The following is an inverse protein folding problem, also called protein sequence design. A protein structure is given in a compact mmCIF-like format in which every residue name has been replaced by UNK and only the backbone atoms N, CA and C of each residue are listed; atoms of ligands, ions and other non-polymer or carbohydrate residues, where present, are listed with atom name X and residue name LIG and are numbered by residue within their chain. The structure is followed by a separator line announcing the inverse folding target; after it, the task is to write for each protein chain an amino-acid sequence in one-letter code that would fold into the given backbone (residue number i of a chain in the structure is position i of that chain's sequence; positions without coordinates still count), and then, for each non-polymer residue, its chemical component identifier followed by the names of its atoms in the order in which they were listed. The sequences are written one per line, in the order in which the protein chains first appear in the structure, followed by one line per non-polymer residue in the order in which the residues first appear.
data_IF_211574473635
#
_entry.id   IF_211574473635
#
_cell.length_a   1.000
_cell.length_b   1.000
_cell.length_c   1.000
_cell.angle_alpha   90.00
_cell.angle_beta   90.00
_cell.angle_gamma   90.00
#
_symmetry.space_group_name_H-M   'P 1'
#
loop_
_entity.id
_entity.type
_entity.pdbx_description
1 polymer ?
#
# COMPACT_ATOMS: atom_id res chain seq x y z
N UNK A 1 78.16 42.47 -33.58
CA UNK A 1 78.26 41.96 -32.09
C UNK A 1 76.81 42.18 -31.96
N UNK A 2 75.44 41.81 -32.28
CA UNK A 2 74.63 40.80 -31.68
C UNK A 2 73.87 41.20 -30.16
N UNK A 3 72.76 41.70 -30.11
CA UNK A 3 71.62 40.50 -29.37
C UNK A 3 71.33 41.27 -28.16
N UNK A 4 70.38 41.32 -27.47
CA UNK A 4 68.59 40.60 -27.54
C UNK A 4 68.15 41.78 -26.62
N UNK A 5 66.86 42.31 -27.07
CA UNK A 5 65.20 42.02 -26.69
C UNK A 5 65.12 41.77 -25.07
N UNK A 6 63.86 42.17 -24.50
CA UNK A 6 62.71 42.32 -25.17
C UNK A 6 61.52 43.12 -24.14
N UNK A 7 60.97 43.74 -24.99
CA UNK A 7 60.03 45.13 -24.79
C UNK A 7 58.39 44.63 -24.66
N UNK A 8 57.74 45.42 -24.45
CA UNK A 8 56.39 45.03 -23.58
C UNK A 8 55.54 45.14 -24.40
N UNK A 9 54.52 44.11 -24.40
CA UNK A 9 52.98 44.38 -24.98
C UNK A 9 52.41 44.56 -26.36
N UNK A 10 50.78 44.34 -26.88
CA UNK A 10 50.57 43.28 -26.37
C UNK A 10 49.67 42.70 -27.99
N UNK A 11 49.36 41.53 -28.05
CA UNK A 11 48.12 40.89 -29.49
C UNK A 11 48.05 39.00 -28.78
N UNK A 12 46.86 38.65 -29.72
CA UNK A 12 45.87 39.13 -29.97
C UNK A 12 44.93 37.92 -29.34
N UNK A 13 43.25 38.07 -29.72
CA UNK A 13 42.61 36.78 -29.40
C UNK A 13 43.21 36.04 -29.09
N UNK A 14 42.86 35.20 -27.96
CA UNK A 14 42.73 34.03 -27.80
C UNK A 14 41.32 33.28 -27.72
N UNK A 15 41.20 32.49 -28.71
CA UNK A 15 39.82 31.80 -28.54
C UNK A 15 39.95 30.96 -27.66
N UNK A 16 38.53 31.28 -26.70
CA UNK A 16 38.23 30.15 -25.72
C UNK A 16 37.34 28.98 -26.03
N UNK A 17 38.59 28.13 -26.07
CA UNK A 17 37.97 26.48 -26.76
C UNK A 17 37.45 25.55 -25.60
N UNK A 18 36.56 26.49 -24.58
CA UNK A 18 35.79 25.83 -23.52
C UNK A 18 34.28 25.36 -24.51
N UNK A 19 34.61 25.80 -25.73
CA UNK A 19 32.64 25.80 -26.33
C UNK A 19 32.93 24.64 -27.75
N UNK A 20 33.95 23.80 -27.55
CA UNK A 20 33.78 22.40 -27.91
C UNK A 20 33.12 21.44 -27.01
N UNK A 21 31.87 20.78 -27.57
CA UNK A 21 31.33 19.82 -26.71
C UNK A 21 32.03 18.74 -26.35
N UNK A 22 31.58 18.13 -25.11
CA UNK A 22 32.33 16.66 -24.76
C UNK A 22 31.76 16.05 -25.76
N UNK A 23 32.75 15.15 -26.59
CA UNK A 23 32.60 14.20 -27.20
C UNK A 23 31.15 12.86 -26.35
N UNK A 24 30.07 13.18 -27.07
CA UNK A 24 29.45 11.76 -27.00
C UNK A 24 29.78 10.71 -27.11
N UNK A 25 30.24 9.28 -25.89
CA UNK A 25 30.29 8.42 -26.12
C UNK A 25 28.75 7.81 -26.53
N UNK A 26 28.76 7.66 -27.89
CA UNK A 26 27.48 6.81 -28.52
C UNK A 26 27.63 5.37 -28.02
N UNK A 27 27.12 4.76 -27.29
CA UNK A 27 27.31 3.31 -26.75
C UNK A 27 26.68 2.71 -27.86
N UNK A 28 27.11 2.40 -29.15
CA UNK A 28 26.69 1.46 -29.86
C UNK A 28 26.25 0.53 -29.29
N UNK A 29 25.07 0.49 -29.30
CA UNK A 29 24.34 -1.44 -28.49
C UNK A 29 24.83 -1.95 -29.88
N UNK A 30 25.42 -2.68 -29.70
CA UNK A 30 25.74 -4.10 -30.02
C UNK A 30 24.48 -5.14 -29.91
N UNK A 31 23.91 -5.46 -31.21
CA UNK A 31 23.59 -6.52 -31.39
C UNK A 31 23.14 -7.53 -30.73
N UNK A 32 22.39 -7.61 -28.91
CA UNK A 32 22.56 -8.59 -27.85
C UNK A 32 22.13 -9.94 -28.60
N UNK A 33 22.40 -10.92 -29.36
CA UNK A 33 22.36 -11.90 -29.62
C UNK A 33 22.37 -12.44 -28.33
N UNK A 34 20.66 -12.93 -28.41
CA UNK A 34 20.04 -13.84 -27.49
C UNK A 34 20.27 -15.29 -27.50
N UNK A 35 21.29 -15.70 -26.87
CA UNK A 35 21.16 -17.29 -27.31
C UNK A 35 19.55 -18.12 -27.82
N UNK A 36 20.02 -18.63 -28.55
CA UNK A 36 18.74 -19.54 -29.18
C UNK A 36 18.78 -20.90 -28.15
N UNK A 37 18.36 -20.58 -27.15
CA UNK A 37 18.04 -21.92 -25.83
C UNK A 37 16.93 -22.40 -26.81
N UNK A 38 16.95 -23.59 -26.64
CA UNK A 38 15.94 -24.42 -26.94
C UNK A 38 15.08 -24.39 -25.74
N UNK A 39 14.49 -23.76 -25.49
CA UNK A 39 13.08 -23.47 -24.45
C UNK A 39 12.56 -24.99 -24.24
N UNK A 40 12.60 -25.85 -23.17
CA UNK A 40 12.23 -26.94 -23.18
C UNK A 40 10.21 -27.00 -23.75
N UNK A 41 9.68 -28.18 -23.77
CA UNK A 41 8.27 -27.79 -24.18
C UNK A 41 7.39 -27.30 -23.02
N UNK A 42 7.57 -27.52 -21.77
CA UNK A 42 7.13 -27.07 -20.82
C UNK A 42 6.81 -25.38 -20.57
N UNK A 43 8.40 -25.08 -20.89
CA UNK A 43 8.84 -23.05 -20.76
C UNK A 43 7.41 -22.64 -22.11
N UNK A 44 7.82 -23.12 -23.07
CA UNK A 44 6.74 -22.99 -23.83
C UNK A 44 4.62 -22.73 -23.58
N UNK A 45 5.04 -24.17 -22.83
CA UNK A 45 3.38 -24.11 -22.29
C UNK A 45 2.75 -22.99 -21.23
N UNK A 46 4.24 -22.64 -20.43
CA UNK A 46 4.10 -21.82 -19.35
C UNK A 46 4.18 -20.40 -19.75
N UNK A 47 5.52 -19.86 -20.90
CA UNK A 47 5.17 -18.95 -22.15
C UNK A 47 3.96 -18.91 -22.44
N UNK A 48 3.28 -19.56 -23.15
CA UNK A 48 1.74 -19.41 -23.79
C UNK A 48 1.18 -19.02 -22.85
N UNK A 49 0.60 -19.80 -21.59
CA UNK A 49 -0.19 -19.69 -20.47
C UNK A 49 0.31 -17.89 -19.50
N UNK A 50 1.24 -18.03 -19.39
CA UNK A 50 1.46 -16.94 -19.15
C UNK A 50 1.29 -15.30 -19.62
N UNK A 51 1.45 -15.59 -20.79
CA UNK A 51 1.15 -14.29 -22.03
C UNK A 51 -0.44 -14.63 -22.27
N UNK A 52 -1.41 -15.50 -22.11
CA UNK A 52 -2.62 -15.35 -21.96
C UNK A 52 -3.09 -15.01 -21.01
N UNK A 53 -2.63 -14.99 -19.48
CA UNK A 53 -2.75 -14.42 -18.55
C UNK A 53 -2.31 -12.33 -18.25
N UNK A 54 -0.96 -12.32 -19.28
CA UNK A 54 -1.05 -11.55 -19.88
C UNK A 54 -1.87 -10.48 -20.47
N UNK A 55 -2.36 -10.84 -20.92
CA UNK A 55 -3.93 -10.54 -22.20
C UNK A 55 -4.92 -9.92 -21.30
N UNK A 56 -5.39 -11.08 -20.56
CA UNK A 56 -6.37 -11.21 -19.81
C UNK A 56 -5.81 -9.74 -18.33
N UNK A 57 -5.03 -9.23 -18.39
CA UNK A 57 -4.71 -7.61 -17.85
C UNK A 57 -4.28 -8.03 -16.26
N UNK A 58 -3.53 -9.52 -16.14
CA UNK A 58 -2.78 -10.03 -15.21
C UNK A 58 -1.46 -9.00 -14.84
N UNK A 59 -0.85 -7.95 -13.83
CA UNK A 59 0.04 -7.10 -13.53
C UNK A 59 1.26 -8.28 -13.53
N UNK A 60 1.76 -8.77 -14.36
CA UNK A 60 3.31 -9.53 -14.70
C UNK A 60 4.39 -9.03 -14.39
N UNK A 61 4.26 -7.27 -13.66
CA UNK A 61 5.52 -6.98 -13.28
C UNK A 61 5.54 -6.95 -12.04
N UNK A 62 7.13 -7.90 -11.69
CA UNK A 62 7.62 -8.10 -10.36
C UNK A 62 7.82 -6.95 -9.85
N UNK A 63 9.51 -7.18 -9.76
CA UNK A 63 10.26 -5.51 -8.50
C UNK A 63 10.45 -4.19 -9.54
N UNK A 64 10.25 -4.20 -10.67
CA UNK A 64 10.43 -3.22 -11.49
C UNK A 64 9.85 -1.86 -11.71
N UNK A 65 10.72 -0.72 -11.14
CA UNK A 65 10.34 0.36 -11.11
C UNK A 65 9.26 0.82 -12.33
N UNK A 66 8.16 1.55 -11.71
CA UNK A 66 6.96 1.91 -12.20
C UNK A 66 7.48 3.34 -13.40
N UNK A 67 7.68 3.22 -14.78
CA UNK A 67 8.29 4.19 -15.53
C UNK A 67 7.22 5.67 -15.50
N UNK A 68 7.81 6.84 -15.43
CA UNK A 68 6.85 7.93 -14.92
C UNK A 68 5.96 8.62 -16.01
N UNK A 69 5.59 7.86 -17.25
CA UNK A 69 5.08 8.06 -18.30
C UNK A 69 3.86 6.42 -18.12
N UNK A 70 3.73 5.96 -17.02
CA UNK A 70 2.58 4.53 -17.11
C UNK A 70 2.18 5.47 -15.63
N UNK A 71 2.91 6.30 -15.25
CA UNK A 71 1.98 6.65 -13.80
C UNK A 71 0.61 8.06 -14.40
N UNK A 72 -0.29 7.13 -14.34
CA UNK A 72 -1.52 8.13 -15.55
C UNK A 72 -2.48 8.36 -14.34
N UNK A 73 -2.11 8.10 -13.21
CA UNK A 73 -3.98 8.23 -12.36
C UNK A 73 -3.34 9.74 -11.51
N UNK A 74 -4.28 10.34 -12.24
CA UNK A 74 -4.17 12.19 -11.44
C UNK A 74 -5.45 11.84 -10.44
N UNK A 75 -6.00 11.27 -10.33
CA UNK A 75 -7.13 11.64 -9.26
C UNK A 75 -6.51 11.20 -7.58
N UNK A 76 -6.16 12.41 -7.16
CA UNK A 76 -5.82 12.23 -5.56
C UNK A 76 -7.08 11.75 -5.05
N UNK A 77 -8.48 11.61 -5.49
CA UNK A 77 -9.84 11.13 -4.79
C UNK A 77 -9.63 9.58 -5.10
N UNK A 78 -8.99 8.90 -5.38
CA UNK A 78 -9.04 7.57 -5.99
C UNK A 78 -8.15 7.11 -4.84
N UNK A 79 -7.24 7.66 -4.44
CA UNK A 79 -6.26 7.52 -3.30
C UNK A 79 -7.22 7.21 -2.16
N UNK A 80 -8.16 8.70 -1.78
CA UNK A 80 -9.33 8.38 -0.34
C UNK A 80 -10.11 7.57 -0.50
N UNK A 81 -10.20 6.85 -1.70
CA UNK A 81 -11.99 6.37 -1.66
C UNK A 81 -10.81 4.70 -1.35
N UNK A 82 -9.83 4.64 -1.92
CA UNK A 82 -8.70 3.37 -1.57
C UNK A 82 -9.00 2.94 -0.10
N UNK A 83 -8.27 3.55 0.77
CA UNK A 83 -8.07 4.06 1.69
C UNK A 83 -9.59 3.80 2.36
N UNK A 84 -10.41 4.89 1.80
CA UNK A 84 -11.93 4.81 2.64
C UNK A 84 -12.48 3.05 2.91
N UNK A 85 -12.17 2.08 1.29
CA UNK A 85 -12.73 1.10 0.91
C UNK A 85 -12.27 0.02 2.00
N UNK A 86 -10.76 -0.08 1.88
CA UNK A 86 -9.73 -0.68 2.92
C UNK A 86 -9.92 -0.27 4.53
N UNK A 87 -10.69 0.55 4.78
CA UNK A 87 -11.21 0.91 6.03
C UNK A 87 -12.76 0.81 7.00
N UNK A 88 -13.42 0.45 5.49
CA UNK A 88 -14.51 -0.05 5.28
C UNK A 88 -15.24 -1.33 5.59
N UNK A 89 -14.65 -2.18 6.60
CA UNK A 89 -14.78 -3.73 6.54
C UNK A 89 -15.06 -4.04 7.94
N UNK A 90 -15.38 -4.86 7.92
CA UNK A 90 -15.78 -5.38 9.60
C UNK A 90 -14.60 -5.76 10.38
N UNK A 91 -13.26 -5.93 9.98
CA UNK A 91 -12.12 -6.35 11.25
C UNK A 91 -12.22 -5.00 11.95
N UNK A 92 -12.19 -3.90 11.74
CA UNK A 92 -12.30 -2.55 12.81
C UNK A 92 -13.36 -2.68 13.93
N UNK A 93 -14.30 -2.74 13.14
CA UNK A 93 -15.92 -2.87 13.94
C UNK A 93 -15.55 -4.08 15.09
N UNK A 94 -15.01 -5.32 14.87
CA UNK A 94 -14.64 -6.01 15.97
C UNK A 94 -13.44 -5.50 16.70
N UNK A 95 -12.31 -4.97 16.38
CA UNK A 95 -11.01 -4.66 16.69
C UNK A 95 -12.24 -3.42 17.71
N UNK A 96 -12.83 -2.57 17.06
CA UNK A 96 -13.49 -1.27 18.22
C UNK A 96 -13.98 -2.18 19.78
N UNK A 97 -15.26 -3.32 18.86
CA UNK A 97 -15.81 -3.66 20.36
C UNK A 97 -14.74 -4.65 21.48
N UNK A 98 -13.44 -4.94 21.25
CA UNK A 98 -12.77 -5.14 22.47
C UNK A 98 -12.61 -4.66 23.08
N UNK A 99 -12.34 -3.01 22.88
CA UNK A 99 -12.25 -1.62 24.01
C UNK A 99 -13.50 -2.25 24.79
N UNK A 100 -14.68 -2.40 24.44
CA UNK A 100 -15.99 -2.17 25.34
C UNK A 100 -15.96 -3.60 25.88
N UNK A 101 -15.96 -4.63 25.29
CA UNK A 101 -16.38 -6.23 25.56
C UNK A 101 -15.23 -6.14 26.05
N UNK A 102 -13.71 -6.80 26.25
CA UNK A 102 -13.29 -6.79 26.43
C UNK A 102 -12.28 -6.80 27.58
N UNK A 103 -12.29 -5.31 27.54
CA UNK A 103 -11.22 -4.35 28.31
C UNK A 103 -12.21 -3.51 28.96
N UNK A 104 -13.51 -3.77 29.07
CA UNK A 104 -14.52 -3.21 29.96
C UNK A 104 -14.13 -1.46 29.63
N UNK A 105 -14.16 -0.63 29.04
CA UNK A 105 -13.95 0.78 28.55
C UNK A 105 -15.02 1.25 28.18
N UNK A 106 -15.79 2.57 28.40
CA UNK A 106 -16.60 3.19 28.40
C UNK A 106 -16.84 3.43 26.84
N UNK A 107 -18.02 3.67 25.74
CA UNK A 107 -18.37 3.86 24.73
C UNK A 107 -17.27 4.88 24.42
N UNK A 108 -17.65 6.31 25.53
CA UNK A 108 -16.68 7.55 25.10
C UNK A 108 -15.23 7.14 25.49
N UNK A 109 -14.24 6.61 26.47
CA UNK A 109 -12.92 6.68 25.99
C UNK A 109 -12.49 5.58 25.07
N UNK A 110 -13.43 4.77 24.71
CA UNK A 110 -13.13 3.85 23.86
C UNK A 110 -12.99 4.20 22.51
N UNK A 111 -13.80 5.32 22.27
CA UNK A 111 -13.99 6.34 20.99
C UNK A 111 -13.09 6.72 21.27
N UNK A 112 -12.51 7.98 22.47
CA UNK A 112 -11.56 8.86 22.46
C UNK A 112 -10.10 8.02 22.17
N UNK A 113 -9.97 6.89 22.51
CA UNK A 113 -9.04 6.40 22.35
C UNK A 113 -8.61 5.70 20.98
N UNK A 114 -9.42 5.72 20.42
CA UNK A 114 -9.16 5.13 18.74
C UNK A 114 -8.66 6.15 17.75
N UNK A 115 -9.87 7.65 18.41
CA UNK A 115 -9.26 8.57 17.71
C UNK A 115 -8.46 9.15 17.66
N UNK A 116 -7.83 9.38 19.25
CA UNK A 116 -6.10 9.78 19.42
C UNK A 116 -4.97 8.86 18.59
N UNK A 117 -5.22 7.52 18.98
CA UNK A 117 -3.95 6.59 18.72
C UNK A 117 -4.30 6.28 16.85
N UNK A 118 -5.33 6.73 16.33
CA UNK A 118 -5.67 6.50 15.03
C UNK A 118 -5.14 7.91 14.05
N UNK A 119 -5.27 9.35 14.70
CA UNK A 119 -4.61 10.32 14.48
C UNK A 119 -2.63 10.17 14.65
N UNK A 120 -2.72 9.61 15.63
CA UNK A 120 -1.27 9.30 15.69
C UNK A 120 -0.28 8.32 14.58
N UNK A 121 -0.87 7.21 14.35
CA UNK A 121 -0.42 6.44 14.27
C UNK A 121 -0.63 6.05 12.82
N UNK A 122 -1.58 7.19 12.24
CA UNK A 122 -1.56 7.38 10.75
C UNK A 122 -0.84 7.98 10.10
N UNK A 123 0.21 8.75 10.92
CA UNK A 123 1.16 9.78 10.19
C UNK A 123 2.33 8.70 9.44
N UNK A 124 2.80 7.55 10.09
CA UNK A 124 3.38 7.21 9.55
C UNK A 124 3.16 6.53 7.80
N UNK A 125 2.00 5.87 8.04
CA UNK A 125 1.40 5.46 6.51
C UNK A 125 1.16 6.70 5.73
N UNK A 126 0.78 7.91 6.29
CA UNK A 126 0.68 8.95 5.20
C UNK A 126 1.62 9.51 4.88
N UNK A 127 3.04 9.54 5.83
CA UNK A 127 4.26 10.08 5.17
C UNK A 127 4.96 9.30 4.19
N UNK A 128 4.63 8.19 4.38
CA UNK A 128 5.36 6.92 3.46
C UNK A 128 4.65 6.58 1.90
N UNK A 129 3.46 6.93 2.16
CA UNK A 129 2.61 7.18 0.82
C UNK A 129 3.08 8.31 0.29
N UNK A 130 3.39 9.31 0.36
CA UNK A 130 4.32 10.24 -0.69
C UNK A 130 5.16 9.89 -1.30
N UNK A 131 6.21 9.08 -0.66
CA UNK A 131 7.09 8.50 -1.38
C UNK A 131 7.29 7.36 -2.40
N UNK A 132 5.67 7.18 -2.84
CA UNK A 132 5.49 6.13 -3.56
C UNK A 132 5.34 6.76 -5.22
N UNK A 133 4.55 7.93 -5.13
CA UNK A 133 4.51 8.65 -6.54
C UNK A 133 5.64 9.37 -7.01
N UNK A 134 6.48 9.47 -5.66
CA UNK A 134 8.06 9.92 -6.48
C UNK A 134 9.36 9.12 -6.81
N UNK A 135 9.08 8.24 -6.35
CA UNK A 135 9.74 6.76 -6.58
C UNK A 135 9.49 6.12 -7.35
N UNK A 136 7.79 5.64 -7.91
CA UNK A 136 7.82 4.92 -8.39
C UNK A 136 7.76 3.31 -7.71
N UNK A 137 8.65 3.45 -6.61
CA UNK A 137 8.78 1.62 -6.32
C UNK A 137 8.20 2.13 -5.04
N UNK A 138 7.59 0.28 -5.05
CA UNK A 138 6.82 -0.27 -3.99
C UNK A 138 7.45 -0.09 -2.90
N UNK A 139 7.10 -0.56 -1.48
CA UNK A 139 7.85 0.23 0.18
C UNK A 139 8.35 -1.17 0.65
N UNK A 140 8.25 -2.11 -0.05
CA UNK A 140 9.64 -3.22 0.65
C UNK A 140 10.77 -2.91 -0.32
N UNK A 141 10.77 -2.18 -1.72
CA UNK A 141 11.65 -2.10 -2.08
C UNK A 141 12.48 -0.91 -1.78
N UNK A 142 11.82 0.20 -1.44
CA UNK A 142 12.40 1.75 -0.68
C UNK A 142 12.93 0.95 0.70
N UNK A 143 12.45 -0.24 1.17
CA UNK A 143 13.02 -0.43 2.70
C UNK A 143 14.57 -0.94 2.34
N UNK A 144 14.69 -1.87 1.09
CA UNK A 144 16.38 -1.90 0.77
C UNK A 144 17.36 -1.19 0.76
N UNK A 145 17.03 0.14 0.30
CA UNK A 145 17.85 1.21 0.19
C UNK A 145 17.95 2.12 1.79
N UNK A 146 17.25 1.73 2.41
CA UNK A 146 17.51 2.20 4.23
C UNK A 146 17.97 1.23 4.96
N UNK A 147 17.69 -0.18 4.69
CA UNK A 147 18.12 -0.99 5.67
C UNK A 147 19.19 -1.57 4.93
N UNK A 148 19.76 -1.85 3.55
CA UNK A 148 20.74 -2.58 3.03
C UNK A 148 19.77 -4.05 2.82
N UNK A 149 20.81 -4.86 2.10
CA UNK A 149 19.93 -5.91 1.30
C UNK A 149 20.24 -7.10 2.26
N UNK A 150 20.72 -7.02 3.73
CA UNK A 150 20.65 -8.59 4.67
C UNK A 150 19.48 -8.11 4.94
N UNK A 151 19.66 -6.82 6.18
CA UNK A 151 18.71 -6.81 7.24
C UNK A 151 17.06 -6.58 6.33
N UNK A 152 16.88 -5.92 5.21
CA UNK A 152 15.97 -5.80 4.76
C UNK A 152 14.84 -6.95 4.18
N UNK A 153 15.48 -8.45 4.28
CA UNK A 153 15.23 -9.62 4.13
C UNK A 153 14.17 -10.22 5.14
N UNK A 154 15.04 -10.04 6.52
CA UNK A 154 13.84 -10.23 8.00
C UNK A 154 12.84 -9.30 7.74
N UNK A 155 13.02 -7.85 7.39
CA UNK A 155 11.58 -7.24 7.43
C UNK A 155 11.15 -7.78 6.52
N UNK A 156 11.10 -8.15 5.32
CA UNK A 156 10.01 -8.34 4.19
C UNK A 156 9.52 -9.58 4.52
N UNK A 157 10.18 -10.90 5.34
CA UNK A 157 9.63 -11.71 6.32
C UNK A 157 8.63 -11.73 7.15
N UNK A 158 9.13 -10.79 8.39
CA UNK A 158 7.75 -9.76 9.45
C UNK A 158 6.81 -9.38 8.22
N UNK A 159 6.94 -8.55 7.48
CA UNK A 159 5.84 -7.90 7.18
C UNK A 159 4.46 -8.92 6.07
N UNK A 160 5.42 -9.90 5.95
CA UNK A 160 4.68 -10.90 4.85
C UNK A 160 3.87 -12.05 6.26
N UNK A 161 4.81 -12.01 7.14
CA UNK A 161 3.62 -13.02 8.50
C UNK A 161 2.56 -11.52 9.14
N UNK A 162 2.55 -10.80 8.88
CA UNK A 162 1.91 -9.70 9.63
C UNK A 162 0.75 -9.38 8.45
N UNK A 163 0.80 -9.74 7.24
CA UNK A 163 -0.11 -9.66 6.32
C UNK A 163 -1.43 -10.77 6.10
N UNK A 164 0.00 -11.90 6.31
CA UNK A 164 -0.96 -13.13 6.45
C UNK A 164 -1.44 -13.28 7.29
N UNK A 165 -1.20 -12.89 8.91
CA UNK A 165 -1.64 -12.73 9.90
C UNK A 165 -3.29 -12.11 9.96
N UNK A 166 -3.20 -10.86 9.11
CA UNK A 166 -4.57 -10.15 8.94
C UNK A 166 -5.26 -10.89 8.12
N UNK A 167 -5.13 -11.53 7.12
CA UNK A 167 -5.87 -12.49 5.98
C UNK A 167 -6.32 -13.45 6.74
N UNK A 168 -5.82 -14.48 7.78
CA UNK A 168 -6.64 -15.19 8.62
C UNK A 168 -7.50 -14.38 9.17
N UNK A 169 -7.07 -13.64 10.07
CA UNK A 169 -8.15 -13.13 10.70
C UNK A 169 -9.16 -12.76 10.13
N UNK A 170 -9.38 -11.87 9.01
CA UNK A 170 -10.08 -11.62 7.73
C UNK A 170 -11.34 -12.92 7.45
N UNK A 171 -10.44 -13.99 7.01
CA UNK A 171 -11.19 -15.46 6.56
C UNK A 171 -11.74 -16.05 8.05
N UNK A 172 -11.71 -15.74 9.46
CA UNK A 172 -12.26 -15.92 10.27
C UNK A 172 -13.21 -15.41 10.34
N UNK A 173 -13.30 -14.11 10.64
CA UNK A 173 -14.47 -12.77 10.29
C UNK A 173 -15.28 -13.24 9.38
N UNK A 174 -15.05 -13.21 8.52
CA UNK A 174 -15.64 -13.83 7.04
C UNK A 174 -16.97 -15.27 7.78
N UNK A 175 -16.20 -16.07 7.89
CA UNK A 175 -16.82 -17.48 8.17
C UNK A 175 -17.44 -17.37 9.43
N UNK A 176 -17.13 -16.94 10.26
CA UNK A 176 -18.11 -16.39 11.86
C UNK A 176 -19.48 -15.96 11.12
N UNK A 177 -19.14 -14.47 10.29
CA UNK A 177 -19.94 -14.18 9.32
C UNK A 177 -21.13 -14.76 8.82
N UNK A 178 -20.21 -15.51 7.92
CA UNK A 178 -21.39 -16.24 7.19
C UNK A 178 -22.80 -17.79 7.99
N UNK A 179 -21.43 -18.00 8.90
CA UNK A 179 -22.14 -18.82 9.95
C UNK A 179 -23.30 -18.50 10.87
N UNK A 180 -23.24 -17.25 11.23
CA UNK A 180 -24.14 -16.25 12.09
C UNK A 180 -25.69 -15.81 10.72
N UNK A 181 -25.00 -16.01 9.02
CA UNK A 181 -26.90 -15.82 8.90
C UNK A 181 -27.32 -17.15 8.23
N UNK A 182 -26.39 -18.52 8.33
CA UNK A 182 -26.81 -19.36 8.18
C UNK A 182 -26.44 -20.86 9.30
N UNK A 183 -26.95 -20.55 10.51
CA UNK A 183 -26.56 -21.17 12.17
C UNK A 183 -27.15 -22.62 11.84
N UNK A 184 -28.20 -23.08 11.07
CA UNK A 184 -28.36 -24.04 11.26
C UNK A 184 -27.85 -25.38 10.40
N UNK A 185 -27.18 -24.36 9.26
CA UNK A 185 -26.67 -25.45 7.64
C UNK A 185 -24.96 -25.33 7.63
N UNK A 186 -24.46 -24.07 8.36
CA UNK A 186 -23.19 -23.61 8.00
C UNK A 186 -22.13 -23.76 9.58
N UNK A 187 -21.60 -24.32 9.49
CA UNK A 187 -20.89 -24.26 10.89
C UNK A 187 -19.49 -23.44 10.55
N UNK A 188 -19.02 -22.72 11.49
CA UNK A 188 -18.32 -21.58 11.57
C UNK A 188 -16.78 -22.04 10.71
N UNK A 189 -16.28 -23.39 11.01
CA UNK A 189 -15.01 -24.28 10.41
C UNK A 189 -14.99 -24.24 8.99
N UNK A 190 -16.26 -24.65 8.50
CA UNK A 190 -16.87 -24.65 7.30
C UNK A 190 -17.05 -23.17 6.44
N UNK A 191 -17.54 -22.33 7.29
CA UNK A 191 -17.62 -20.54 6.44
C UNK A 191 -16.10 -20.29 6.22
N UNK A 192 -15.39 -20.66 7.17
CA UNK A 192 -13.52 -19.93 7.43
C UNK A 192 -13.09 -20.53 5.73
N UNK A 193 -13.41 -22.03 5.44
CA UNK A 193 -12.80 -22.31 4.51
C UNK A 193 -13.69 -22.00 3.22
N UNK A 194 -14.97 -21.88 3.08
CA UNK A 194 -15.80 -21.02 1.87
C UNK A 194 -15.16 -20.13 1.48
N UNK A 195 -14.90 -19.03 2.96
CA UNK A 195 -14.21 -17.80 2.52
C UNK A 195 -12.78 -17.61 1.70
N UNK A 196 -11.97 -18.81 2.66
CA UNK A 196 -10.79 -18.51 2.22
C UNK A 196 -10.67 -18.99 0.76
N UNK A 197 -11.27 -19.90 0.20
CA UNK A 197 -11.00 -20.28 -1.27
C UNK A 197 -11.69 -19.51 -1.72
N UNK A 198 -12.65 -18.70 -1.88
CA UNK A 198 -13.43 -17.62 -2.50
C UNK A 198 -12.37 -16.58 -2.41
N UNK A 199 -11.79 -15.93 -1.46
CA UNK A 199 -10.97 -14.98 -1.85
C UNK A 199 -9.17 -15.36 -2.26
N UNK A 200 -8.90 -16.70 -2.24
CA UNK A 200 -7.72 -17.32 -2.84
C UNK A 200 -8.17 -17.23 -4.29
N UNK A 201 -9.47 -17.74 -5.01
CA UNK A 201 -10.27 -17.43 -6.22
C UNK A 201 -10.09 -15.48 -6.97
N UNK A 202 -10.24 -15.51 -6.13
CA UNK A 202 -10.60 -13.69 -6.37
C UNK A 202 -9.15 -13.06 -6.44
N UNK A 203 -8.45 -13.94 -5.79
CA UNK A 203 -6.69 -12.85 -6.09
C UNK A 203 -6.21 -13.09 -7.39
N UNK A 204 -6.43 -14.24 -8.22
CA UNK A 204 -6.06 -14.30 -9.73
C UNK A 204 -6.83 -13.56 -10.36
N UNK A 205 -7.48 -12.75 -10.33
CA UNK A 205 -7.91 -12.32 -11.33
C UNK A 205 -7.72 -10.25 -11.59
N UNK A 206 -6.53 -10.62 -10.72
CA UNK A 206 -5.70 -9.51 -11.02
C UNK A 206 -6.22 -8.44 -10.95
N UNK A 207 -4.92 -7.40 -11.04
CA UNK A 207 -5.10 -5.53 -10.69
C UNK A 207 -6.36 -5.22 -11.37
N UNK A 208 -6.85 -5.31 -12.33
CA UNK A 208 -8.09 -4.57 -13.24
C UNK A 208 -9.60 -4.88 -12.34
N UNK A 209 -9.06 -5.90 -11.77
CA UNK A 209 -10.69 -6.65 -11.03
C UNK A 209 -10.38 -6.29 -9.49
N UNK A 210 -9.73 -5.98 -9.04
CA UNK A 210 -9.39 -5.58 -7.76
C UNK A 210 -9.82 -4.04 -7.73
N UNK A 211 -8.86 -3.16 -8.71
CA UNK A 211 -8.84 -1.46 -9.07
C UNK A 211 -10.27 -1.05 -9.02
N UNK A 212 -11.29 -2.49 -9.44
CA UNK A 212 -12.78 -1.56 -9.71
C UNK A 212 -13.58 -2.55 -8.44
N UNK A 213 -13.07 -3.56 -8.13
CA UNK A 213 -14.06 -3.40 -6.25
C UNK A 213 -13.82 -2.61 -5.67
N UNK A 214 -12.26 -2.14 -5.46
CA UNK A 214 -11.75 -1.29 -4.59
C UNK A 214 -12.80 0.04 -5.27
N UNK A 215 -13.23 0.28 -6.15
CA UNK A 215 -13.66 1.96 -6.17
C UNK A 215 -15.03 1.93 -5.46
N UNK A 216 -15.88 0.60 -6.05
CA UNK A 216 -17.45 0.53 -5.28
C UNK A 216 -17.34 -0.66 -3.97
N UNK A 217 -16.52 -1.30 -3.29
CA UNK A 217 -16.66 -2.09 -2.67
C UNK A 217 -17.11 -1.73 -1.35
N UNK A 218 -16.97 -0.76 -0.96
CA UNK A 218 -16.99 0.16 0.36
C UNK A 218 -18.33 0.62 0.38
N UNK A 219 -19.42 0.54 -0.77
CA UNK A 219 -20.79 0.97 -0.60
C UNK A 219 -21.89 -0.09 0.04
N UNK A 220 -21.72 -1.17 -0.21
CA UNK A 220 -22.76 -2.02 -0.17
C UNK A 220 -22.29 -2.35 1.54
N UNK A 221 -20.91 -2.19 2.38
CA UNK A 221 -20.33 -2.18 3.23
C UNK A 221 -20.70 -1.10 4.05
N UNK A 222 -20.75 -0.06 3.84
CA UNK A 222 -21.24 1.26 4.16
C UNK A 222 -22.55 1.46 4.82
N UNK A 223 -23.28 1.05 3.44
CA UNK A 223 -24.80 0.85 3.64
C UNK A 223 -24.92 0.16 5.21
N UNK A 224 -24.58 -1.55 4.94
CA UNK A 224 -24.47 -2.55 6.11
C UNK A 224 -24.29 -1.62 7.70
N UNK A 225 -23.16 -1.13 7.42
CA UNK A 225 -23.12 -0.43 8.80
C UNK A 225 -23.71 0.39 8.95
N UNK A 226 -24.03 1.34 8.35
CA UNK A 226 -25.28 2.50 8.38
C UNK A 226 -26.58 2.14 8.74
N UNK A 227 -26.82 0.89 8.45
CA UNK A 227 -28.31 0.23 8.78
C UNK A 227 -28.39 -0.41 10.10
N UNK A 228 -26.97 -1.19 10.36
CA UNK A 228 -26.85 -1.72 11.97
C UNK A 228 -26.90 -1.17 12.86
N UNK A 229 -26.40 0.11 12.60
CA UNK A 229 -26.14 1.66 14.01
C UNK A 229 -27.66 2.20 13.84
N UNK A 230 -28.20 2.03 12.92
CA UNK A 230 -29.33 2.82 12.81
C UNK A 230 -30.65 1.84 13.61
N UNK A 231 -30.41 -0.05 13.21
CA UNK A 231 -31.56 -0.86 14.63
C UNK A 231 -30.75 -0.41 15.45
N UNK A 232 -29.19 -0.25 15.73
CA UNK A 232 -28.71 -0.68 17.05
C UNK A 232 -28.58 0.53 17.92
N UNK A 233 -28.52 1.86 17.40
CA UNK A 233 -28.54 3.51 18.13
C UNK A 233 -29.05 3.32 19.04
N UNK A 234 -30.27 2.96 19.11
CA UNK A 234 -30.99 3.27 20.24
C UNK A 234 -30.79 2.65 21.76
N UNK A 235 -29.95 1.33 21.94
CA UNK A 235 -29.38 0.52 23.04
C UNK A 235 -27.65 0.99 23.20
N UNK A 236 -27.48 1.96 22.15
CA UNK A 236 -26.10 2.92 22.39
C UNK A 236 -26.01 3.66 23.96
N UNK A 237 -27.25 3.98 24.18
CA UNK A 237 -27.29 4.59 25.28
C UNK A 237 -27.65 3.82 26.94
N UNK A 238 -28.03 2.81 26.44
CA UNK A 238 -27.77 1.13 27.67
C UNK A 238 -26.62 1.23 28.15
N UNK A 239 -25.36 1.76 28.69
CA UNK A 239 -24.17 1.31 28.74
C UNK A 239 -24.57 1.16 30.32
N UNK A 240 -23.67 -0.59 30.60
CA UNK A 240 -23.29 -0.73 31.89
C UNK A 240 -22.10 0.65 32.45
N UNK A 241 -22.59 0.76 33.61
CA UNK A 241 -22.15 1.97 34.48
C UNK A 241 -20.53 1.92 34.43
N UNK A 242 -19.16 2.21 33.66
CA UNK A 242 -18.35 1.69 33.51
C UNK A 242 -17.09 2.18 34.73
N UNK A 243 -17.04 1.31 34.90
CA UNK A 243 -15.09 1.42 35.92
C UNK A 243 -14.29 2.57 35.63
N UNK A 244 -14.13 4.02 36.33
CA UNK A 244 -12.73 3.90 35.76
C UNK A 244 -12.17 3.57 34.96
N UNK A 245 -11.60 3.69 34.05
CA UNK A 245 -10.82 3.77 33.00
C UNK A 245 -9.46 3.63 34.23
N UNK A 246 -8.74 1.74 33.85
CA UNK A 246 -7.33 1.74 34.33
C UNK A 246 -6.19 2.50 32.90
N UNK A 247 -5.20 3.00 33.35
CA UNK A 247 -4.41 3.35 32.34
C UNK A 247 -3.75 2.18 31.40
N UNK A 248 -3.77 1.17 32.34
CA UNK A 248 -3.34 -0.29 31.50
C UNK A 248 -4.28 -0.55 30.49
N UNK A 249 -5.50 -0.50 30.66
CA UNK A 249 -6.56 -0.62 29.95
C UNK A 249 -6.77 -0.04 28.56
N UNK A 250 -6.71 1.30 28.89
CA UNK A 250 -6.05 2.47 27.51
C UNK A 250 -4.70 2.30 26.95
N UNK A 251 -3.66 1.92 27.37
CA UNK A 251 -2.89 1.53 26.48
C UNK A 251 -2.39 0.52 25.87
N UNK A 252 -3.56 -0.94 26.50
CA UNK A 252 -3.77 -1.97 25.86
C UNK A 252 -4.29 -2.02 24.76
N UNK A 253 -5.27 -1.10 24.90
CA UNK A 253 -6.56 -0.55 23.56
C UNK A 253 -5.67 -0.04 22.41
N UNK A 254 -4.96 1.22 23.23
CA UNK A 254 -4.23 2.27 22.10
C UNK A 254 -2.76 1.59 21.41
N UNK A 255 -1.98 0.71 22.25
CA UNK A 255 -1.46 -0.70 21.87
C UNK A 255 -2.03 -1.76 20.75
N UNK A 256 -3.20 -2.21 21.04
CA UNK A 256 -3.99 -2.90 19.66
C UNK A 256 -4.34 -1.72 18.69
N UNK A 257 -4.91 -0.79 18.25
CA UNK A 257 -5.37 0.04 17.54
C UNK A 257 -3.77 0.84 16.84
N UNK A 258 -2.31 1.17 17.26
CA UNK A 258 -1.14 1.07 16.82
C UNK A 258 -0.51 -0.06 15.98
N UNK A 259 -0.87 -1.34 16.71
CA UNK A 259 -0.37 -2.63 15.66
C UNK A 259 -1.60 -2.97 14.89
N UNK A 260 -2.90 -2.58 14.60
CA UNK A 260 -3.67 -2.33 13.45
C UNK A 260 -3.17 -1.42 12.66
N UNK A 261 -3.05 -0.49 12.68
CA UNK A 261 -2.27 0.80 11.90
C UNK A 261 -1.11 0.81 11.33
N UNK A 262 -0.19 0.77 12.24
CA UNK A 262 1.18 0.99 11.65
C UNK A 262 1.56 -0.11 10.54
N UNK A 263 1.18 -1.54 10.43
CA UNK A 263 1.49 -1.93 9.41
C UNK A 263 1.09 -1.70 7.99
N UNK A 264 0.34 -0.77 7.49
CA UNK A 264 -0.14 -0.30 6.75
C UNK A 264 0.84 0.96 6.09
N UNK A 265 1.89 1.28 7.08
CA UNK A 265 3.40 1.94 6.96
C UNK A 265 3.69 1.02 4.98
N UNK A 266 4.05 -0.27 5.70
CA UNK A 266 4.76 -0.99 5.05
C UNK A 266 4.39 -1.39 3.48
N UNK A 267 2.98 -1.17 3.63
CA UNK A 267 2.38 -1.17 2.21
C UNK A 267 1.72 0.10 1.28
N UNK A 268 1.87 1.29 1.93
CA UNK A 268 1.16 2.30 1.63
C UNK A 268 1.46 2.97 0.17
N UNK A 269 3.18 3.15 0.09
CA UNK A 269 2.99 3.45 -1.08
C UNK A 269 2.98 2.18 -2.72
N UNK A 270 2.71 0.59 -2.37
CA UNK A 270 2.19 0.38 -3.35
C UNK A 270 0.93 0.93 -4.28
N UNK A 271 0.21 1.02 -3.20
CA UNK A 271 -1.06 1.58 -3.52
C UNK A 271 -1.04 3.11 -4.48
N UNK A 272 0.15 3.64 -3.89
CA UNK A 272 0.01 4.68 -4.37
C UNK A 272 1.41 4.98 -5.78
N UNK A 273 1.93 4.04 -5.80
CA UNK A 273 2.59 4.11 -7.06
C UNK A 273 2.26 4.26 -8.57
N UNK A 274 1.22 4.24 -8.79
CA UNK A 274 0.29 4.40 -10.20
C UNK A 274 0.18 5.76 -10.58
N UNK A 275 0.33 6.77 -9.34
CA UNK A 275 0.01 8.43 -9.17
C UNK A 275 0.97 9.07 -9.80
N UNK A 276 0.70 9.98 -10.70
CA UNK A 276 1.30 10.66 -11.60
C UNK A 276 2.22 11.74 -10.57
N UNK A 277 3.47 12.02 -10.89
CA UNK A 277 4.44 12.70 -9.50
C UNK A 277 4.28 14.24 -9.94
N UNK A 278 3.17 14.56 -10.86
CA UNK A 278 2.68 16.34 -10.81
C UNK A 278 1.94 16.76 -10.25
N UNK A 279 1.39 15.93 -9.34
CA UNK A 279 0.39 16.29 -8.41
C UNK A 279 1.14 16.29 -6.81
N UNK A 280 0.86 17.79 -6.64
CA UNK A 280 2.06 18.48 -5.54
C UNK A 280 1.23 17.48 -4.21
N UNK A 281 2.48 17.06 -3.45
CA UNK A 281 2.24 16.67 -2.07
C UNK A 281 1.66 17.39 -1.04
N UNK A 282 2.05 18.54 -1.27
CA UNK A 282 1.44 19.88 -0.65
C UNK A 282 -0.06 20.29 -1.01
N UNK A 283 -0.75 20.46 -0.03
CA UNK A 283 -2.01 21.54 -0.39
C UNK A 283 -1.28 22.55 -0.30
N UNK A 284 -1.44 22.91 -1.89
CA UNK A 284 -1.19 24.74 -2.22
C UNK A 284 -2.01 25.49 -1.89
N UNK A 285 -1.96 26.42 -1.20
CA UNK A 285 -2.74 26.94 -0.24
C UNK A 285 -3.61 27.83 -1.14
N UNK A 286 -3.19 28.20 -2.78
CA UNK A 286 -4.10 29.11 -3.58
C UNK A 286 -4.72 28.99 -4.57
N UNK A 287 -5.25 27.65 -4.22
CA UNK A 287 -6.86 27.45 -5.68
C UNK A 287 -7.59 27.15 -4.63
N UNK A 288 -8.31 28.21 -4.31
CA UNK A 288 -9.85 28.14 -4.31
C UNK A 288 -10.10 29.17 -4.72
#
# INVERSE_FOLDING_TARGET
MWSEQTSSKPSPGVNDVEKDGEPQVVVEQAPVELPEEKDPLLLRFCQSFWHRLATWGVELRGIVPIGVDERTDKRVVNVFLLWFTVSCNVLPIITGMVGTLSLGLSLRDASLVIIFFNLLCTIPPAYLSILGPKTGLRQMIQARYTFGIYLVNILVLLNLATVSGFTIIDCVIGGQTLSALNSSDVSVNVGIVIVAVLALFISFFGYKVLHRYERYGWVPVFISIVIATGCGGKHLSKQVVPAPPSASAIVTFGGLIAGYLIPWAALSSDFCTYISPDISSYVKPNVL
#
